data_IF_358075766325
#
_entry.id   IF_358075766325
#
_cell.length_a   1.000
_cell.length_b   1.000
_cell.length_c   1.000
_cell.angle_alpha   90.00
_cell.angle_beta   90.00
_cell.angle_gamma   90.00
#
_symmetry.space_group_name_H-M   'P 1'
#
loop_
_entity.id
_entity.type
_entity.pdbx_description
1 polymer ?
#
# COMPACT_ATOMS: atom_id res chain seq x y z
N UNK A 1 21.52 -11.63 -7.29
CA UNK A 1 21.31 -10.32 -6.18
C UNK A 1 22.27 -9.30 -6.01
N UNK A 2 21.55 -8.15 -6.67
CA UNK A 2 22.41 -6.81 -6.12
C UNK A 2 23.50 -7.09 -4.60
N UNK A 3 24.50 -6.78 -4.75
CA UNK A 3 25.57 -6.60 -4.15
C UNK A 3 25.19 -6.19 -2.85
N UNK A 4 25.43 -5.81 -1.74
CA UNK A 4 24.95 -5.20 -0.82
C UNK A 4 25.47 -3.56 -0.90
N UNK A 5 27.11 -3.68 -1.04
CA UNK A 5 27.44 -2.77 -1.56
C UNK A 5 27.78 -1.80 -0.05
N UNK A 6 27.98 -2.23 0.89
CA UNK A 6 27.83 -0.74 2.37
C UNK A 6 29.69 -0.53 2.26
N UNK A 7 29.91 1.00 2.24
CA UNK A 7 30.79 1.34 2.09
C UNK A 7 30.62 3.06 3.39
N UNK A 8 31.66 2.80 3.55
CA UNK A 8 31.84 4.15 4.78
C UNK A 8 33.16 5.08 4.42
N UNK A 9 32.31 6.05 4.47
CA UNK A 9 33.49 7.32 3.92
C UNK A 9 33.89 7.87 5.27
N UNK A 10 34.90 6.96 5.86
CA UNK A 10 35.93 7.46 7.06
C UNK A 10 36.46 8.97 7.25
N UNK A 11 36.57 9.94 6.48
CA UNK A 11 36.72 11.08 6.77
C UNK A 11 35.48 12.25 6.95
N UNK A 12 33.98 11.82 6.70
CA UNK A 12 33.10 11.95 6.99
C UNK A 12 32.65 11.53 8.64
N UNK A 13 32.87 10.53 9.00
CA UNK A 13 31.85 9.60 9.42
C UNK A 13 32.38 9.67 10.91
N UNK A 14 31.94 10.51 11.80
CA UNK A 14 31.94 10.95 12.90
C UNK A 14 31.89 9.86 14.21
N UNK A 15 31.88 8.81 13.78
CA UNK A 15 31.50 7.60 14.87
C UNK A 15 30.08 7.40 16.12
N UNK A 16 29.25 7.98 15.45
CA UNK A 16 28.29 8.30 16.19
C UNK A 16 26.86 7.04 16.77
N UNK A 17 27.53 5.82 15.77
CA UNK A 17 26.83 4.87 16.36
C UNK A 17 25.59 4.64 16.05
N UNK A 18 24.68 5.71 15.48
CA UNK A 18 22.97 5.92 14.97
C UNK A 18 23.00 4.65 13.84
N UNK A 19 23.74 4.28 12.72
CA UNK A 19 23.54 3.46 11.96
C UNK A 19 23.45 1.98 12.11
N UNK A 20 23.97 1.56 13.14
CA UNK A 20 24.14 0.25 14.19
C UNK A 20 22.88 0.46 14.54
N UNK A 21 22.14 1.42 15.54
CA UNK A 21 21.40 1.53 16.66
C UNK A 21 20.20 1.31 15.60
N UNK A 22 19.94 1.96 14.84
CA UNK A 22 18.48 1.54 13.89
C UNK A 22 18.69 0.44 13.43
N UNK A 23 19.50 -0.12 13.18
CA UNK A 23 19.50 -1.82 11.92
C UNK A 23 18.87 -2.36 13.00
N UNK A 24 17.72 -2.54 12.08
CA UNK A 24 16.48 -4.02 12.71
C UNK A 24 16.94 -4.91 12.67
N UNK A 25 18.14 -5.75 11.82
CA UNK A 25 18.69 -6.97 11.63
C UNK A 25 20.03 -6.56 12.89
N UNK A 26 20.86 -5.87 13.30
CA UNK A 26 21.61 -5.82 13.62
C UNK A 26 23.00 -6.30 13.23
N UNK A 27 23.12 -6.01 12.32
CA UNK A 27 24.07 -7.03 10.95
C UNK A 27 25.20 -5.48 11.01
N UNK A 28 25.13 -4.19 11.89
CA UNK A 28 25.78 -3.73 11.46
C UNK A 28 26.93 -3.72 12.33
N UNK A 29 27.93 -4.04 12.83
CA UNK A 29 29.47 -4.01 13.45
C UNK A 29 30.49 -2.78 13.25
N UNK A 30 30.98 -2.63 14.47
CA UNK A 30 32.21 -1.84 14.59
C UNK A 30 33.99 -2.46 14.11
N UNK A 31 34.43 -2.00 13.57
CA UNK A 31 35.79 -2.01 13.15
C UNK A 31 36.86 -1.76 14.28
N UNK A 32 38.14 -2.29 14.56
CA UNK A 32 39.16 -1.61 15.67
C UNK A 32 39.15 -0.16 15.57
N UNK A 33 38.73 0.77 14.63
CA UNK A 33 38.81 2.15 14.35
C UNK A 33 37.59 2.60 15.00
N UNK A 34 36.80 2.09 14.97
CA UNK A 34 34.87 2.41 15.51
C UNK A 34 34.23 2.94 14.16
N UNK A 35 34.95 2.43 12.68
CA UNK A 35 34.00 2.60 11.53
C UNK A 35 32.89 1.14 11.45
N UNK A 36 31.59 1.76 10.93
CA UNK A 36 30.28 0.85 10.86
C UNK A 36 31.20 -0.19 9.52
N UNK A 37 30.46 -1.39 9.66
CA UNK A 37 30.80 -2.25 8.72
C UNK A 37 29.92 -3.41 8.91
N UNK A 38 29.31 -4.22 7.81
CA UNK A 38 28.53 -5.09 7.90
C UNK A 38 29.82 -6.31 7.26
N UNK A 39 29.77 -7.23 8.52
CA UNK A 39 30.13 -8.54 8.61
C UNK A 39 30.79 -9.21 7.37
N UNK A 40 31.32 -9.89 6.71
CA UNK A 40 31.23 -11.06 5.77
C UNK A 40 30.65 -12.04 5.85
N UNK A 41 29.36 -12.23 5.61
CA UNK A 41 28.22 -13.50 5.62
C UNK A 41 27.11 -12.88 6.32
N UNK A 42 27.22 -11.88 6.51
CA UNK A 42 26.01 -11.19 6.82
C UNK A 42 25.56 -10.40 5.98
N UNK A 43 25.68 -10.11 4.87
CA UNK A 43 25.33 -9.44 4.00
C UNK A 43 23.81 -10.01 3.74
N UNK A 44 23.32 -11.28 3.57
CA UNK A 44 22.07 -12.05 3.34
C UNK A 44 20.91 -11.46 4.40
N UNK A 45 21.43 -10.95 5.38
CA UNK A 45 20.25 -10.37 6.42
C UNK A 45 19.71 -9.01 6.40
N UNK A 46 20.71 -8.71 5.52
CA UNK A 46 20.18 -7.13 5.03
C UNK A 46 19.16 -7.28 4.32
N UNK A 47 17.71 -6.15 5.30
CA UNK A 47 16.62 -5.78 4.50
C UNK A 47 16.65 -5.00 3.27
N UNK A 48 17.47 -4.19 3.06
CA UNK A 48 18.01 -3.24 2.19
C UNK A 48 17.44 -1.92 2.24
N UNK A 49 16.84 -1.70 3.30
CA UNK A 49 15.79 -0.47 4.15
C UNK A 49 16.52 0.47 3.84
N UNK A 50 17.54 0.94 3.68
CA UNK A 50 18.60 1.94 3.90
C UNK A 50 18.19 3.12 5.14
N UNK A 51 17.67 2.40 6.08
CA UNK A 51 17.63 3.01 7.53
C UNK A 51 19.34 3.95 7.45
N UNK A 52 20.00 2.72 7.60
CA UNK A 52 21.81 3.30 8.24
C UNK A 52 22.31 4.60 7.24
N UNK A 53 21.62 4.74 6.33
CA UNK A 53 21.83 5.34 4.87
C UNK A 53 21.57 6.83 5.66
N UNK A 54 19.82 6.91 5.82
CA UNK A 54 19.03 7.78 5.71
C UNK A 54 19.52 8.36 7.04
N UNK A 55 19.51 8.13 8.66
CA UNK A 55 19.77 8.57 9.81
C UNK A 55 21.33 9.22 9.75
N UNK A 56 22.16 9.09 8.87
CA UNK A 56 23.81 9.21 9.19
C UNK A 56 23.72 10.87 8.81
N UNK A 57 23.76 11.18 9.90
CA UNK A 57 23.96 13.19 10.14
C UNK A 57 24.82 13.46 8.99
N UNK A 58 26.06 13.21 8.62
CA UNK A 58 27.05 13.49 7.68
C UNK A 58 26.87 12.73 6.25
N UNK A 59 25.83 11.89 6.13
CA UNK A 59 26.09 11.48 5.06
C UNK A 59 27.32 10.71 4.60
N UNK A 60 27.96 9.69 5.81
CA UNK A 60 29.45 8.47 5.30
C UNK A 60 29.01 7.47 4.53
N UNK A 61 27.57 7.24 4.89
CA UNK A 61 26.98 5.79 4.67
C UNK A 61 26.71 5.46 2.90
N UNK A 62 27.38 5.01 2.03
CA UNK A 62 26.56 4.26 0.55
C UNK A 62 26.35 2.79 0.91
N UNK A 63 25.41 2.67 0.42
CA UNK A 63 24.55 1.14 0.56
C UNK A 63 23.49 0.82 -0.32
N UNK A 64 23.92 -0.29 -1.48
CA UNK A 64 23.11 -0.50 -2.40
C UNK A 64 22.99 0.36 -3.31
N UNK A 65 24.46 0.56 -3.62
CA UNK A 65 24.93 1.43 -4.97
C UNK A 65 24.29 2.78 -4.76
N UNK A 66 23.63 3.01 -3.88
CA UNK A 66 23.22 4.70 -3.12
C UNK A 66 24.18 5.50 -2.84
N UNK A 67 24.16 6.69 -3.15
CA UNK A 67 24.80 7.87 -2.37
C UNK A 67 24.24 8.62 -1.46
N UNK A 68 25.10 9.15 -0.43
CA UNK A 68 24.44 10.39 0.08
C UNK A 68 23.89 11.69 -0.67
N UNK A 69 25.18 11.68 -1.65
CA UNK A 69 24.74 13.13 -2.43
C UNK A 69 23.64 13.29 -3.57
N UNK A 70 23.34 11.66 -3.97
CA UNK A 70 22.10 11.46 -4.80
C UNK A 70 20.81 12.07 -4.26
N UNK A 71 20.49 12.02 -3.48
CA UNK A 71 19.48 11.69 -2.14
C UNK A 71 18.78 13.14 -1.81
N UNK A 72 17.88 13.54 -1.30
CA UNK A 72 16.96 14.65 -0.90
C UNK A 72 17.61 14.54 0.33
N UNK A 73 18.00 16.14 0.84
CA UNK A 73 17.64 15.74 2.21
C UNK A 73 16.51 16.48 2.64
N UNK A 74 15.95 15.39 3.97
CA UNK A 74 15.12 15.62 4.58
C UNK A 74 14.99 16.64 5.71
N UNK A 75 13.66 17.80 4.95
CA UNK A 75 13.69 19.45 5.06
C UNK A 75 12.61 18.63 6.60
N UNK A 76 12.20 19.93 6.98
CA UNK A 76 11.28 20.37 7.94
C UNK A 76 9.82 20.23 7.61
N UNK A 77 9.63 20.81 6.12
CA UNK A 77 8.56 21.02 5.53
C UNK A 77 7.54 20.16 5.01
N UNK A 78 7.14 19.55 6.18
CA UNK A 78 6.19 18.47 6.52
C UNK A 78 5.19 19.33 6.61
N UNK A 79 3.67 18.90 5.96
CA UNK A 79 2.51 19.58 6.25
C UNK A 79 2.25 19.41 7.41
N UNK A 80 1.13 20.71 8.01
CA UNK A 80 0.93 20.81 9.47
C UNK A 80 0.01 19.58 9.80
N UNK A 81 -0.05 19.10 10.80
CA UNK A 81 -1.69 18.10 11.36
C UNK A 81 -2.36 18.48 10.83
N UNK A 82 -3.05 20.00 11.46
CA UNK A 82 -4.42 19.94 10.80
C UNK A 82 -4.66 20.04 8.90
N UNK A 83 -3.44 20.48 8.18
CA UNK A 83 -3.50 20.09 7.12
C UNK A 83 -3.85 18.32 6.57
N UNK A 84 -2.93 17.25 7.36
CA UNK A 84 -2.93 16.20 7.09
C UNK A 84 -4.57 15.64 7.56
N UNK A 85 -4.69 16.39 8.69
CA UNK A 85 -6.45 15.54 9.43
C UNK A 85 -7.49 15.89 8.14
N UNK A 86 -7.23 17.31 7.59
CA UNK A 86 -8.39 17.92 6.45
C UNK A 86 -8.51 16.78 5.28
N UNK A 87 -7.23 16.46 4.97
CA UNK A 87 -6.68 15.21 3.90
C UNK A 87 -7.65 14.53 4.18
N UNK A 88 -7.24 13.79 5.32
CA UNK A 88 -7.95 12.50 5.86
C UNK A 88 -9.41 13.01 5.74
N UNK A 89 -10.08 13.61 6.71
CA UNK A 89 -11.36 13.47 6.49
C UNK A 89 -12.44 14.20 5.25
N UNK A 90 -11.60 15.10 4.39
CA UNK A 90 -12.25 15.37 3.20
C UNK A 90 -12.37 13.95 2.12
N UNK A 91 -11.29 12.93 2.24
CA UNK A 91 -11.45 11.74 1.09
C UNK A 91 -12.60 11.23 1.05
N UNK A 92 -13.10 11.58 0.19
CA UNK A 92 -14.37 10.67 -0.40
C UNK A 92 -14.34 9.45 -1.51
N UNK A 93 -15.23 8.15 -1.56
CA UNK A 93 -15.47 7.27 -2.37
C UNK A 93 -16.10 8.07 -3.36
N UNK A 94 -15.03 8.10 -4.36
CA UNK A 94 -15.96 9.14 -5.72
C UNK A 94 -16.34 7.80 -6.66
N UNK A 95 -17.77 7.94 -7.18
CA UNK A 95 -18.27 6.96 -7.98
C UNK A 95 -18.78 7.51 -8.86
N UNK A 96 -18.61 8.78 -9.72
CA UNK A 96 -18.77 10.12 -10.78
C UNK A 96 -17.68 10.49 -11.59
N UNK A 97 -17.20 9.92 -12.40
CA UNK A 97 -15.51 10.43 -12.96
C UNK A 97 -15.94 11.03 -14.59
N UNK A 98 -15.37 12.44 -14.78
CA UNK A 98 -15.13 12.50 -16.17
C UNK A 98 -14.45 11.60 -16.96
N UNK A 99 -14.98 11.80 -18.16
CA UNK A 99 -14.68 10.87 -19.07
C UNK A 99 -13.38 11.11 -19.99
N UNK A 100 -11.94 11.44 -19.47
CA UNK A 100 -10.93 11.83 -19.98
C UNK A 100 -10.12 11.36 -18.85
N UNK A 101 -8.49 11.23 -20.03
CA UNK A 101 -7.31 10.50 -18.94
C UNK A 101 -6.75 11.92 -18.24
N UNK A 102 -6.12 11.05 -17.37
CA UNK A 102 -5.30 12.72 -16.42
C UNK A 102 -4.30 12.98 -17.29
N UNK A 103 -3.99 14.19 -17.14
CA UNK A 103 -2.53 14.60 -17.79
C UNK A 103 -1.10 14.25 -17.19
N UNK A 104 -0.18 13.70 -18.53
CA UNK A 104 0.71 13.53 -17.61
C UNK A 104 1.58 13.40 -16.48
N UNK A 105 1.31 14.81 -16.08
CA UNK A 105 2.32 15.57 -15.42
C UNK A 105 1.74 14.69 -13.62
N UNK A 106 0.24 15.27 -13.80
CA UNK A 106 -0.58 14.17 -12.65
C UNK A 106 -0.39 12.92 -12.49
N UNK A 107 -0.78 11.84 -13.88
CA UNK A 107 -0.30 10.71 -13.89
C UNK A 107 1.13 9.96 -13.08
N UNK A 108 2.39 10.91 -14.00
CA UNK A 108 3.30 10.95 -13.11
C UNK A 108 3.63 10.69 -11.97
N UNK A 109 3.20 12.08 -11.34
CA UNK A 109 3.08 11.86 -9.90
C UNK A 109 2.94 10.86 -8.94
N UNK A 110 1.84 10.04 -9.58
CA UNK A 110 1.21 9.04 -9.04
C UNK A 110 1.93 8.02 -9.42
N UNK A 111 2.27 7.34 -10.01
CA UNK A 111 3.33 6.62 -10.80
C UNK A 111 4.78 6.54 -9.39
N UNK A 112 5.28 8.17 -9.15
CA UNK A 112 6.30 8.53 -9.02
C UNK A 112 6.51 7.80 -6.89
N UNK A 113 4.82 8.37 -6.64
CA UNK A 113 4.70 8.07 -5.27
C UNK A 113 5.09 6.48 -4.88
N UNK A 114 4.37 5.56 -5.77
CA UNK A 114 3.99 3.88 -5.58
C UNK A 114 5.43 3.83 -5.18
N UNK A 115 6.80 4.02 -5.08
CA UNK A 115 7.93 3.52 -4.17
C UNK A 115 8.00 3.67 -3.04
N UNK A 116 7.40 4.36 -2.59
CA UNK A 116 7.57 4.93 -1.18
C UNK A 116 6.66 4.20 -0.40
N UNK A 117 5.83 3.47 -1.00
CA UNK A 117 5.15 2.49 -0.16
C UNK A 117 6.01 1.32 0.99
N UNK A 118 5.50 1.18 2.10
CA UNK A 118 6.57 0.49 2.96
C UNK A 118 6.10 -1.01 2.71
N UNK A 119 6.85 -1.86 2.61
CA UNK A 119 6.58 -3.72 2.81
C UNK A 119 7.27 -4.17 3.83
N UNK A 120 6.23 -5.28 3.97
CA UNK A 120 7.19 -6.26 5.08
C UNK A 120 8.12 -6.80 4.90
N UNK A 121 9.13 -6.56 5.65
CA UNK A 121 10.96 -6.72 5.72
C UNK A 121 10.98 -5.72 4.46
N UNK A 122 10.57 -4.69 4.18
CA UNK A 122 11.18 -4.05 2.49
C UNK A 122 11.41 -4.99 1.72
N UNK A 123 10.61 -6.03 1.33
CA UNK A 123 10.43 -7.05 -0.13
C UNK A 123 10.25 -6.50 -1.41
N UNK A 124 9.63 -5.17 -0.96
CA UNK A 124 9.64 -4.15 -2.31
C UNK A 124 8.94 -5.37 -3.59
N UNK A 125 7.91 -6.65 -3.21
CA UNK A 125 7.69 -7.99 -4.49
C UNK A 125 6.21 -7.58 -4.81
N UNK A 126 5.65 -6.36 -5.12
CA UNK A 126 4.41 -5.97 -4.81
C UNK A 126 4.27 -5.69 -6.65
N UNK A 127 3.51 -6.45 -7.39
CA UNK A 127 3.23 -6.45 -8.68
C UNK A 127 2.10 -5.16 -8.75
N UNK A 128 2.08 -3.60 -9.86
CA UNK A 128 1.17 -3.14 -9.93
C UNK A 128 1.22 -2.92 -11.47
N UNK A 129 -0.08 -3.29 -11.93
CA UNK A 129 -0.75 -3.10 -12.76
C UNK A 129 -1.85 -2.47 -13.06
N UNK A 130 -1.69 -1.00 -14.37
CA UNK A 130 -1.63 0.34 -14.13
C UNK A 130 -2.37 0.71 -15.28
N UNK A 131 -3.64 0.78 -15.25
CA UNK A 131 -4.38 1.29 -16.13
C UNK A 131 -4.79 2.99 -16.35
N UNK A 132 -3.73 3.40 -17.26
CA UNK A 132 -3.48 5.28 -17.10
C UNK A 132 -4.14 5.57 -18.58
N UNK A 133 -4.76 4.68 -19.43
CA UNK A 133 -5.59 5.61 -20.61
C UNK A 133 -7.25 4.99 -20.93
N UNK A 134 -7.75 5.55 -20.97
CA UNK A 134 -9.25 5.42 -20.96
C UNK A 134 -9.78 4.39 -21.62
N UNK A 135 -9.11 4.45 -22.96
CA UNK A 135 -9.99 4.00 -24.25
C UNK A 135 -9.15 2.19 -23.79
N UNK A 136 -8.24 2.00 -23.22
CA UNK A 136 -7.81 0.61 -22.71
C UNK A 136 -8.82 0.47 -21.43
N UNK A 137 -9.05 1.06 -20.89
CA UNK A 137 -10.08 1.52 -19.78
C UNK A 137 -11.44 0.46 -19.89
N UNK A 138 -12.05 1.27 -21.22
CA UNK A 138 -13.34 1.36 -21.72
C UNK A 138 -13.39 -0.33 -22.73
N UNK A 139 -12.48 -1.14 -23.03
CA UNK A 139 -12.25 -2.22 -23.40
C UNK A 139 -12.04 -2.96 -21.95
N UNK A 140 -11.31 -2.96 -20.98
CA UNK A 140 -11.22 -4.10 -20.18
C UNK A 140 -12.45 -4.13 -19.32
N UNK A 141 -13.39 -2.38 -19.23
CA UNK A 141 -14.71 -2.89 -18.68
C UNK A 141 -15.84 -3.34 -19.07
N UNK A 142 -15.80 -3.29 -20.44
CA UNK A 142 -16.77 -3.11 -21.48
C UNK A 142 -16.22 -5.36 -21.65
N UNK A 143 -15.03 -5.82 -21.62
CA UNK A 143 -14.94 -7.46 -21.28
C UNK A 143 -15.31 -7.67 -20.05
N UNK A 144 -15.39 -7.19 -19.39
CA UNK A 144 -15.93 -8.01 -17.56
C UNK A 144 -16.81 -7.82 -17.58
N UNK A 145 -17.58 -6.75 -18.12
CA UNK A 145 -19.09 -6.46 -18.05
C UNK A 145 -20.00 -7.64 -18.64
N UNK A 146 -19.62 -7.92 -19.56
CA UNK A 146 -20.29 -8.60 -21.06
C UNK A 146 -20.04 -9.81 -20.63
N UNK A 147 -18.40 -10.25 -19.74
CA UNK A 147 -18.32 -11.88 -19.57
C UNK A 147 -19.18 -12.16 -17.90
N UNK A 148 -19.65 -11.21 -17.38
CA UNK A 148 -20.88 -11.05 -16.21
C UNK A 148 -21.95 -11.46 -17.07
N UNK A 149 -22.37 -10.42 -17.88
CA UNK A 149 -23.61 -10.79 -18.63
C UNK A 149 -23.81 -11.70 -18.89
N UNK A 150 -23.08 -12.33 -19.60
CA UNK A 150 -23.14 -13.99 -20.35
C UNK A 150 -23.05 -14.70 -19.09
N UNK A 151 -22.59 -14.59 -18.16
CA UNK A 151 -22.65 -16.03 -17.13
C UNK A 151 -24.14 -15.83 -16.31
N UNK A 152 -24.47 -14.21 -16.44
CA UNK A 152 -25.81 -13.98 -15.86
C UNK A 152 -27.12 -14.65 -16.07
N UNK A 153 -27.03 -14.32 -17.58
CA UNK A 153 -27.75 -15.36 -18.77
C UNK A 153 -28.04 -16.60 -18.95
N UNK A 154 -26.95 -16.95 -18.21
CA UNK A 154 -26.43 -18.60 -18.69
C UNK A 154 -27.43 -19.34 -17.25
N UNK A 155 -27.47 -20.67 -17.97
CA UNK A 155 -28.75 -21.34 -17.53
C UNK A 155 -27.44 -21.98 -16.07
N UNK A 156 -26.44 -21.89 -16.50
CA UNK A 156 -25.45 -22.66 -15.74
C UNK A 156 -25.28 -21.81 -14.45
N UNK A 157 -25.35 -22.24 -13.45
CA UNK A 157 -24.74 -22.15 -11.83
C UNK A 157 -23.02 -21.74 -11.99
N UNK A 158 -22.68 -20.52 -12.08
CA UNK A 158 -21.58 -20.29 -11.84
C UNK A 158 -21.20 -19.34 -10.88
N UNK A 159 -20.14 -19.17 -10.04
CA UNK A 159 -19.26 -18.28 -8.82
C UNK A 159 -19.68 -16.89 -9.22
N UNK A 160 -20.01 -16.68 -10.29
CA UNK A 160 -19.54 -14.88 -10.79
C UNK A 160 -21.23 -14.78 -11.22
N UNK A 161 -21.79 -15.35 -11.57
CA UNK A 161 -23.12 -15.22 -11.65
C UNK A 161 -24.10 -15.15 -10.19
N UNK A 162 -24.20 -15.96 -9.41
CA UNK A 162 -23.84 -15.79 -8.29
C UNK A 162 -23.74 -14.58 -7.29
N UNK A 163 -22.60 -13.97 -7.48
CA UNK A 163 -22.58 -13.11 -6.83
C UNK A 163 -22.71 -11.69 -7.07
N UNK A 164 -22.98 -11.53 -8.63
CA UNK A 164 -23.33 -10.77 -9.46
C UNK A 164 -25.24 -10.57 -9.16
N UNK A 165 -26.12 -11.56 -8.98
CA UNK A 165 -27.51 -12.00 -9.46
C UNK A 165 -28.07 -11.27 -9.21
N UNK A 166 -28.10 -9.76 -7.83
CA UNK A 166 -28.30 -8.98 -7.36
C UNK A 166 -28.50 -7.85 -8.46
N UNK A 167 -27.54 -7.44 -8.97
CA UNK A 167 -27.51 -6.55 -9.93
C UNK A 167 -27.49 -7.13 -11.60
N UNK A 168 -28.37 -8.16 -12.06
CA UNK A 168 -28.73 -8.66 -12.91
C UNK A 168 -29.43 -7.71 -14.41
N UNK A 169 -30.18 -7.51 -13.58
CA UNK A 169 -30.57 -6.38 -14.81
C UNK A 169 -30.19 -5.01 -15.02
N UNK A 170 -29.12 -4.28 -13.65
CA UNK A 170 -28.24 -3.56 -14.00
C UNK A 170 -27.63 -4.10 -15.07
N UNK A 171 -26.60 -5.10 -15.36
CA UNK A 171 -26.08 -5.36 -16.33
C UNK A 171 -26.75 -5.92 -17.72
N UNK A 172 -27.72 -6.09 -17.89
CA UNK A 172 -28.64 -6.53 -19.21
C UNK A 172 -29.14 -4.91 -19.43
N UNK A 173 -29.32 -3.89 -18.85
CA UNK A 173 -28.98 -2.35 -18.86
C UNK A 173 -27.99 -2.13 -19.22
N UNK A 174 -27.01 -2.47 -19.23
CA UNK A 174 -25.54 -1.46 -19.91
C UNK A 174 -24.90 -0.99 -19.16
N UNK A 175 -25.33 -1.13 -17.36
CA UNK A 175 -24.96 -0.03 -16.51
C UNK A 175 -23.53 -0.81 -16.18
N UNK A 176 -22.61 0.16 -16.35
CA UNK A 176 -21.08 -0.27 -15.43
C UNK A 176 -21.24 -0.21 -13.70
N UNK A 177 -21.99 -1.05 -13.24
CA UNK A 177 -22.28 -1.34 -11.84
C UNK A 177 -20.74 -2.00 -11.32
N UNK A 178 -19.70 -2.38 -12.07
CA UNK A 178 -18.26 -2.61 -11.16
C UNK A 178 -17.14 -1.14 -10.86
N UNK A 179 -17.05 -0.98 -12.29
CA UNK A 179 -16.06 0.35 -12.49
C UNK A 179 -16.82 2.22 -12.63
N UNK A 180 -18.01 1.79 -12.19
CA UNK A 180 -18.62 3.04 -12.30
C UNK A 180 -17.86 4.57 -13.19
N UNK A 181 -17.64 3.78 -14.62
CA UNK A 181 -17.21 4.85 -15.51
C UNK A 181 -15.53 5.48 -15.19
N UNK A 182 -15.15 5.20 -14.23
CA UNK A 182 -14.16 5.47 -13.85
C UNK A 182 -12.52 5.26 -14.89
N UNK A 183 -11.90 6.36 -15.36
CA UNK A 183 -11.12 6.13 -16.55
C UNK A 183 -9.47 5.42 -16.39
N UNK A 184 -9.52 5.38 -15.18
CA UNK A 184 -8.31 4.27 -14.66
C UNK A 184 -8.46 3.52 -13.48
N UNK A 185 -7.30 2.49 -13.65
CA UNK A 185 -7.21 1.30 -12.90
C UNK A 185 -6.14 1.26 -12.23
N UNK A 186 -6.00 1.04 -11.03
CA UNK A 186 -4.71 0.62 -10.28
C UNK A 186 -4.76 -0.94 -9.40
N UNK A 187 -4.59 -2.30 -10.02
CA UNK A 187 -4.46 -3.10 -9.31
C UNK A 187 -3.26 -3.21 -9.04
N UNK A 188 -3.25 -3.68 -7.37
CA UNK A 188 -2.36 -4.48 -6.66
C UNK A 188 -1.98 -5.79 -6.53
N UNK A 189 -1.21 -6.35 -6.78
CA UNK A 189 -0.95 -7.61 -6.71
C UNK A 189 0.26 -8.01 -5.79
N UNK A 190 0.43 -9.42 -5.06
CA UNK A 190 1.47 -9.99 -4.31
C UNK A 190 1.92 -11.49 -4.91
N UNK A 191 3.12 -11.66 -4.33
CA UNK A 191 3.53 -13.03 -4.08
C UNK A 191 3.06 -13.77 -2.89
N UNK A 192 2.14 -15.03 -3.22
CA UNK A 192 1.31 -15.59 -2.40
C UNK A 192 2.47 -16.59 -0.87
N UNK A 193 3.84 -15.64 -1.16
CA UNK A 193 4.55 -16.14 -0.17
C UNK A 193 5.15 -15.00 0.23
N UNK A 194 4.83 -14.22 0.40
CA UNK A 194 5.60 -12.53 0.89
C UNK A 194 4.88 -12.44 2.07
N UNK A 195 5.62 -11.75 2.70
CA UNK A 195 5.86 -11.79 4.83
C UNK A 195 4.27 -11.15 4.88
N UNK A 196 4.28 -10.09 4.43
CA UNK A 196 2.96 -9.48 4.67
C UNK A 196 2.28 -9.28 3.38
N UNK A 197 1.70 -10.06 2.84
CA UNK A 197 0.65 -10.26 1.44
C UNK A 197 -0.30 -9.95 1.76
N UNK A 198 -1.24 -10.17 2.64
CA UNK A 198 -2.63 -9.44 2.79
C UNK A 198 -2.02 -8.18 3.00
N UNK A 199 -1.39 -7.57 3.71
CA UNK A 199 -0.97 -6.09 4.06
C UNK A 199 -0.41 -4.81 2.98
N UNK A 200 0.24 -5.36 2.36
CA UNK A 200 1.30 -4.24 1.78
C UNK A 200 0.52 -4.18 0.41
N UNK A 201 -0.34 -4.93 -0.22
CA UNK A 201 -1.13 -3.62 -0.90
C UNK A 201 -2.14 -2.54 -0.88
N UNK A 202 -2.48 -3.04 0.62
CA UNK A 202 -3.88 -2.12 1.15
C UNK A 202 -2.72 -0.66 1.83
N UNK A 203 -1.63 -1.58 2.12
CA UNK A 203 -0.80 0.22 2.99
C UNK A 203 -0.52 0.92 1.19
N UNK A 204 -0.23 0.33 0.45
CA UNK A 204 0.25 1.14 -0.97
C UNK A 204 -1.20 1.99 -1.27
N UNK A 205 -2.44 1.38 -1.50
CA UNK A 205 -3.20 1.97 -1.82
C UNK A 205 -4.00 2.87 -1.09
N UNK A 206 -3.72 2.66 0.08
CA UNK A 206 -3.81 3.93 1.59
C UNK A 206 -3.11 5.01 0.95
N UNK A 207 -1.70 5.03 0.89
CA UNK A 207 -1.21 5.89 0.39
C UNK A 207 -1.24 6.56 -0.85
N UNK A 208 -1.70 5.99 -1.96
CA UNK A 208 -2.03 6.64 -2.97
C UNK A 208 -3.36 7.13 -3.29
N UNK A 209 -4.09 6.70 -1.73
CA UNK A 209 -5.30 7.61 -2.42
C UNK A 209 -5.45 8.90 -1.52
N UNK A 210 -4.44 8.86 -0.40
CA UNK A 210 -4.43 10.22 0.16
C UNK A 210 -3.70 10.95 -0.68
N UNK A 211 -2.48 10.35 -1.49
CA UNK A 211 -1.62 10.97 -2.61
C UNK A 211 -2.63 11.85 -3.64
N UNK A 212 -3.65 10.87 -4.08
CA UNK A 212 -4.50 11.14 -5.57
C UNK A 212 -5.40 12.16 -4.76
N UNK A 213 -5.78 12.11 -3.71
CA UNK A 213 -6.81 13.36 -3.41
C UNK A 213 -6.11 14.61 -3.07
N UNK A 214 -4.68 14.96 -2.60
CA UNK A 214 -4.01 16.39 -3.08
C UNK A 214 -3.90 16.89 -3.97
N UNK A 215 -4.03 16.03 -5.08
CA UNK A 215 -3.36 16.13 -6.55
C UNK A 215 -4.99 16.54 -7.21
N UNK A 216 -6.40 16.34 -6.77
CA UNK A 216 -7.61 16.35 -6.71
C UNK A 216 -8.10 15.31 -7.64
N UNK A 217 -7.54 14.24 -7.48
CA UNK A 217 -7.39 12.86 -8.38
C UNK A 217 -9.22 12.50 -6.89
N UNK A 218 -10.07 12.05 -7.99
CA UNK A 218 -10.77 10.85 -6.90
C UNK A 218 -10.65 9.82 -7.00
N UNK A 219 -10.66 9.04 -5.78
CA UNK A 219 -10.16 7.52 -5.93
C UNK A 219 -11.43 6.51 -5.38
N UNK A 220 -11.85 5.40 -5.69
CA UNK A 220 -12.51 4.35 -4.79
C UNK A 220 -12.14 2.90 -4.95
N UNK A 221 -11.86 2.53 -3.52
CA UNK A 221 -12.00 1.30 -3.25
C UNK A 221 -12.82 0.44 -3.90
N UNK A 222 -12.26 -0.66 -4.84
CA UNK A 222 -12.93 -1.19 -5.42
C UNK A 222 -13.18 -2.85 -5.57
N UNK A 223 -14.07 -3.27 -4.17
CA UNK A 223 -14.04 -4.52 -3.96
C UNK A 223 -14.61 -5.41 -5.68
N UNK A 224 -15.69 -5.16 -5.91
CA UNK A 224 -16.18 -5.78 -7.04
C UNK A 224 -15.13 -5.63 -8.07
N UNK A 225 -14.55 -4.72 -8.67
CA UNK A 225 -13.53 -5.17 -9.45
C UNK A 225 -12.22 -6.27 -8.76
N UNK A 226 -11.68 -6.38 -7.90
CA UNK A 226 -11.78 -7.60 -7.34
C UNK A 226 -12.24 -8.61 -6.72
N UNK A 227 -13.40 -8.76 -6.96
CA UNK A 227 -14.22 -9.89 -6.72
C UNK A 227 -14.19 -10.53 -7.90
N UNK A 228 -14.24 -9.10 -9.42
CA UNK A 228 -14.42 -9.72 -10.79
C UNK A 228 -13.20 -10.65 -11.29
N UNK A 229 -11.47 -9.98 -10.61
CA UNK A 229 -10.62 -10.73 -10.86
C UNK A 229 -10.52 -11.86 -10.33
N UNK A 230 -10.93 -12.18 -9.22
CA UNK A 230 -10.88 -13.33 -8.62
C UNK A 230 -11.80 -14.50 -9.31
N UNK A 231 -12.95 -14.47 -9.80
CA UNK A 231 -13.45 -15.24 -10.43
C UNK A 231 -13.66 -15.08 -12.06
N UNK A 232 -13.09 -14.60 -12.57
CA UNK A 232 -12.84 -14.02 -14.27
C UNK A 232 -11.15 -14.72 -14.57
N UNK A 233 -10.56 -15.57 -14.16
CA UNK A 233 -8.78 -15.65 -14.00
C UNK A 233 -8.31 -14.83 -15.13
N UNK A 234 -8.89 -15.10 -16.78
CA UNK A 234 -8.84 -14.57 -17.77
C UNK A 234 -8.60 -13.12 -17.83
N UNK A 235 -9.35 -12.44 -16.92
CA UNK A 235 -9.01 -10.95 -17.29
C UNK A 235 -7.71 -10.49 -16.45
N UNK A 236 -6.74 -11.27 -15.66
CA UNK A 236 -5.69 -11.62 -14.89
C UNK A 236 -4.62 -11.21 -15.72
N UNK A 237 -4.71 -11.91 -17.07
CA UNK A 237 -3.87 -11.81 -17.71
C UNK A 237 -3.52 -10.81 -18.62
N UNK A 238 -4.73 -10.08 -18.84
CA UNK A 238 -4.59 -8.58 -19.60
C UNK A 238 -4.21 -7.55 -18.40
N UNK A 239 -3.33 -8.01 -17.30
CA UNK A 239 -3.30 -7.03 -16.13
C UNK A 239 -1.66 -7.40 -16.14
N UNK A 240 -1.43 -8.46 -16.70
CA UNK A 240 -0.07 -8.75 -16.94
C UNK A 240 0.54 -9.27 -15.22
N UNK A 241 -0.33 -10.07 -14.35
CA UNK A 241 -0.21 -10.61 -13.00
C UNK A 241 0.44 -11.78 -13.31
N UNK A 242 1.95 -11.88 -12.64
CA UNK A 242 2.88 -12.84 -12.77
C UNK A 242 2.28 -14.30 -12.08
N UNK A 243 2.87 -15.00 -12.60
CA UNK A 243 2.26 -16.41 -12.36
C UNK A 243 3.35 -16.72 -10.18
N UNK A 244 1.85 -17.23 -9.55
CA UNK A 244 2.24 -17.46 -8.05
C UNK A 244 2.08 -16.06 -7.22
N UNK A 245 1.04 -14.69 -8.01
CA UNK A 245 0.70 -14.07 -7.11
C UNK A 245 -0.84 -14.19 -7.31
N UNK A 246 -0.94 -12.74 -5.63
CA UNK A 246 -2.43 -13.12 -6.30
C UNK A 246 -2.77 -11.68 -6.35
N UNK A 247 -4.32 -11.27 -6.23
CA UNK A 247 -4.60 -9.88 -6.70
C UNK A 247 -5.11 -9.14 -5.04
N UNK A 248 -4.55 -8.43 -4.62
CA UNK A 248 -4.65 -7.90 -2.99
C UNK A 248 -5.91 -6.67 -2.98
N UNK A 249 -5.65 -5.98 -3.98
CA UNK A 249 -7.15 -5.18 -4.31
C UNK A 249 -6.73 -4.43 -5.40
N UNK A 250 -8.20 -3.55 -5.29
CA UNK A 250 -8.10 -2.77 -6.78
C UNK A 250 -8.67 -1.29 -6.64
N UNK A 251 -7.94 -0.50 -7.15
CA UNK A 251 -8.63 1.37 -6.85
C UNK A 251 -8.54 1.90 -8.31
N UNK A 252 -9.86 2.27 -8.41
CA UNK A 252 -10.49 2.98 -9.50
C UNK A 252 -9.99 4.82 -9.04
N UNK A 253 -9.65 5.56 -10.12
CA UNK A 253 -9.66 6.91 -9.75
C UNK A 253 -9.63 7.59 -11.52
N UNK A 254 -9.94 9.08 -11.09
CA UNK A 254 -9.84 9.73 -11.81
C UNK A 254 -10.61 10.94 -11.90
N UNK A 255 -10.49 12.24 -12.52
CA UNK A 255 -10.94 13.32 -12.51
C UNK A 255 -12.51 13.45 -11.93
N UNK A 256 -13.01 14.29 -11.13
CA UNK A 256 -14.31 14.16 -10.96
C UNK A 256 -14.87 15.91 -10.73
N UNK A 257 -16.04 16.20 -11.22
CA UNK A 257 -16.70 17.54 -11.29
C UNK A 257 -17.24 17.55 -9.90
N UNK A 258 -18.00 16.90 -8.61
CA UNK A 258 -18.23 16.55 -7.59
C UNK A 258 -17.27 17.31 -6.61
N UNK A 259 -17.78 18.33 -6.31
CA UNK A 259 -17.80 18.97 -4.92
C UNK A 259 -18.20 18.71 -3.58
N UNK A 260 -17.87 17.96 -2.79
CA UNK A 260 -18.73 18.15 -1.27
C UNK A 260 -18.70 19.17 -0.34
N UNK A 261 -19.58 19.63 0.33
CA UNK A 261 -19.36 21.25 0.53
C UNK A 261 -19.51 20.99 2.21
N UNK A 262 -19.53 19.35 2.26
CA UNK A 262 -19.18 18.92 3.87
C UNK A 262 -18.41 17.60 4.49
N UNK A 263 -17.75 17.52 5.35
CA UNK A 263 -17.23 16.56 5.83
C UNK A 263 -18.45 14.99 6.09
N UNK A 264 -18.49 14.26 6.68
CA UNK A 264 -18.87 13.41 7.16
C UNK A 264 -18.75 13.23 8.57
N UNK A 265 -19.70 13.13 9.09
CA UNK A 265 -19.48 12.66 10.50
C UNK A 265 -19.77 11.08 10.96
N UNK A 266 -18.88 10.58 11.04
CA UNK A 266 -18.71 9.14 11.88
C UNK A 266 -19.09 9.23 12.76
N UNK A 267 -19.31 7.74 13.30
CA UNK A 267 -19.33 7.49 14.80
C UNK A 267 -18.05 6.91 15.27
N UNK A 268 -17.75 8.30 16.57
CA UNK A 268 -16.32 7.22 17.22
C UNK A 268 -16.75 5.14 17.35
N UNK A 269 -15.10 4.94 17.31
CA UNK A 269 -14.91 4.12 17.71
C UNK A 269 -14.73 3.49 19.42
N UNK A 270 -15.00 2.55 19.66
CA UNK A 270 -14.96 1.81 20.62
C UNK A 270 -13.19 1.51 20.84
N UNK A 271 -12.47 2.29 22.17
CA UNK A 271 -11.25 1.68 22.16
C UNK A 271 -10.95 2.14 23.57
N UNK A 272 -10.34 0.66 24.06
CA UNK A 272 -9.77 0.07 24.95
C UNK A 272 -8.58 1.07 25.43
N UNK A 273 -8.02 1.39 26.60
CA UNK A 273 -6.97 2.14 27.06
C UNK A 273 -6.27 0.88 28.14
N UNK A 274 -5.33 -0.21 27.38
CA UNK A 274 -4.85 -1.17 28.32
C UNK A 274 -4.21 -0.62 29.79
N UNK A 275 -4.40 -0.52 30.71
CA UNK A 275 -3.59 -0.58 31.93
C UNK A 275 -2.27 -1.67 32.47
N UNK A 276 -1.45 -1.09 32.96
CA UNK A 276 -0.21 -1.59 32.43
C UNK A 276 -0.21 -2.75 33.60
N UNK A 277 -1.31 -2.80 34.87
CA UNK A 277 -1.24 -3.75 35.65
C UNK A 277 -1.86 -4.94 34.91
N UNK A 278 -2.65 -4.45 34.35
CA UNK A 278 -3.83 -5.63 33.83
C UNK A 278 -2.73 -6.89 32.30
N UNK A 279 -1.54 -6.00 32.04
CA UNK A 279 -0.81 -6.99 30.87
C UNK A 279 0.91 -7.18 32.22
N UNK A 280 0.88 -6.80 32.71
CA UNK A 280 2.15 -7.14 33.74
C UNK A 280 2.27 -7.10 34.78
N UNK A 281 0.93 -8.44 35.19
CA UNK A 281 1.17 -8.35 36.88
C UNK A 281 2.75 -8.93 37.51
N UNK A 282 2.72 -8.47 38.30
CA UNK A 282 3.99 -8.21 38.83
C UNK A 282 4.66 -9.79 39.59
N UNK A 283 3.57 -10.31 40.68
CA UNK A 283 3.42 -11.07 41.30
C UNK A 283 2.99 -12.38 41.07
N UNK A 284 2.96 -13.80 41.29
CA UNK A 284 2.16 -15.18 40.99
C UNK A 284 0.58 -14.47 41.81
N UNK A 285 0.18 -13.92 42.85
CA UNK A 285 -0.49 -12.66 43.90
C UNK A 285 -1.32 -12.19 42.73
N UNK A 286 -0.75 -11.45 42.09
CA UNK A 286 -1.66 -10.83 40.89
C UNK A 286 -2.22 -11.84 39.66
N UNK A 287 -1.53 -12.65 39.14
CA UNK A 287 -2.28 -14.27 38.51
C UNK A 287 -3.29 -14.29 38.88
N UNK A 288 -3.09 -15.20 40.21
CA UNK A 288 -3.95 -15.78 41.26
C UNK A 288 -5.29 -14.93 41.34
N UNK A 289 -5.30 -13.30 41.49
CA UNK A 289 -6.24 -12.49 41.57
C UNK A 289 -7.08 -12.15 40.32
N UNK A 290 -6.59 -12.27 39.03
CA UNK A 290 -7.14 -12.15 37.73
C UNK A 290 -8.01 -13.43 37.36
N UNK A 291 -7.42 -14.66 37.63
CA UNK A 291 -7.84 -15.55 37.33
C UNK A 291 -9.27 -15.74 37.94
N UNK A 292 -9.35 -15.27 39.65
CA UNK A 292 -10.66 -15.10 40.40
C UNK A 292 -11.51 -13.96 39.58
N UNK A 293 -10.73 -13.05 39.36
CA UNK A 293 -11.49 -11.66 39.10
C UNK A 293 -12.66 -11.96 37.51
N UNK A 294 -11.99 -12.72 36.92
CA UNK A 294 -12.30 -13.16 35.18
C UNK A 294 -13.25 -14.23 35.73
N UNK A 295 -13.32 -15.19 36.62
CA UNK A 295 -13.92 -16.06 37.07
C UNK A 295 -15.76 -16.04 37.34
N UNK A 296 -15.74 -14.41 37.85
CA UNK A 296 -16.80 -13.58 38.56
C UNK A 296 -17.44 -12.73 37.72
N UNK A 297 -17.24 -12.56 36.22
CA UNK A 297 -18.04 -12.23 35.25
C UNK A 297 -18.30 -13.44 34.83
#
# INVERSE_FOLDING_TARGET
MSELNFVVDREKCIHCGKCSDDCATGIIEFDREGFPLVKSGNEQYCMKCQHCFAICPVGAISICNKKPEDSDICDNNLPTDEQVLNLIQHRKSIRNYRQENLDKATMQKLKDMLKYSPTGCNNHKLHIALIDDIEVMNRFRNRTNNTIKKALLSNKWLPVSKKFEKFKQQFIDGKDVIFRGAPHMLVVSVPVTAPCAPVDPIILLSYFELYAQSLGVGTLWCGFAEIALKLIPDLCQYLEIPDGYKVGYVMLFGKTDLKYQRATQPEDYDISVIEPHEIFPATFVDKVKRYFWNALR
#
